data_IF_440990867165
#
_entry.id   IF_440990867165
#
_cell.length_a   1.000
_cell.length_b   1.000
_cell.length_c   1.000
_cell.angle_alpha   90.00
_cell.angle_beta   90.00
_cell.angle_gamma   90.00
#
_symmetry.space_group_name_H-M   'P 1'
#
loop_
_entity.id
_entity.type
_entity.pdbx_description
1 polymer ?
#
# COMPACT_ATOMS: atom_id res chain seq x y z
N UNK A 1 -10.00 3.39 8.79
CA UNK A 1 -8.65 3.08 8.86
C UNK A 1 -8.40 3.74 7.47
N UNK A 2 -6.72 4.48 7.21
CA UNK A 2 -6.10 4.25 6.23
C UNK A 2 -4.58 3.30 5.95
N UNK A 3 -4.80 2.61 4.89
CA UNK A 3 -3.54 1.92 4.51
C UNK A 3 -2.63 2.37 3.17
N UNK A 4 -1.29 2.73 3.81
CA UNK A 4 -0.79 3.27 2.52
C UNK A 4 0.41 2.94 2.37
N UNK A 5 1.43 2.46 1.63
CA UNK A 5 2.82 2.32 1.77
C UNK A 5 3.59 3.39 1.70
N UNK A 6 3.27 4.71 1.61
CA UNK A 6 4.08 5.30 1.93
C UNK A 6 4.35 6.28 3.48
N UNK A 7 3.30 5.84 4.13
CA UNK A 7 2.95 5.95 5.30
C UNK A 7 4.62 4.99 6.25
N UNK A 8 4.69 3.80 5.67
CA UNK A 8 5.74 2.75 6.29
C UNK A 8 6.51 2.79 5.59
N UNK A 9 7.48 3.78 4.69
CA UNK A 9 9.10 4.43 4.58
C UNK A 9 9.53 4.99 5.55
N UNK A 10 8.45 5.34 6.55
CA UNK A 10 9.25 6.16 7.84
C UNK A 10 9.70 4.80 8.80
N UNK A 11 8.79 3.89 9.07
CA UNK A 11 8.91 3.35 10.12
C UNK A 11 10.68 2.10 9.27
N UNK A 12 9.94 1.95 7.91
CA UNK A 12 11.30 0.60 7.92
C UNK A 12 12.81 1.38 8.16
N UNK A 13 13.73 0.35 9.36
CA UNK A 13 14.94 0.66 9.58
C UNK A 13 15.89 1.05 9.05
N UNK A 14 16.09 0.88 7.68
CA UNK A 14 17.01 0.83 6.64
C UNK A 14 16.34 2.08 5.69
N UNK A 15 15.40 2.87 5.60
CA UNK A 15 14.84 3.75 4.78
C UNK A 15 15.90 4.87 5.10
N UNK A 16 15.72 5.66 6.31
CA UNK A 16 16.79 6.40 6.34
C UNK A 16 18.34 6.75 6.14
N UNK A 17 19.00 5.69 6.09
CA UNK A 17 20.30 5.33 5.58
C UNK A 17 20.10 5.12 3.98
N UNK A 18 19.16 4.68 3.52
CA UNK A 18 19.25 4.46 2.01
C UNK A 18 18.52 5.91 1.30
N UNK A 19 18.22 6.08 1.84
CA UNK A 19 17.85 7.82 1.63
C UNK A 19 18.82 8.97 1.54
N UNK A 20 19.52 8.76 2.94
CA UNK A 20 21.00 9.21 2.65
C UNK A 20 22.30 8.91 1.78
N UNK A 21 22.12 7.71 1.27
CA UNK A 21 22.75 6.96 -0.11
C UNK A 21 22.01 7.78 -1.59
N UNK A 22 21.15 7.36 -1.59
CA UNK A 22 20.30 7.79 -3.00
C UNK A 22 18.59 8.53 -2.58
N UNK A 23 18.63 9.61 -2.54
CA UNK A 23 16.83 9.77 -2.78
C UNK A 23 15.61 9.24 -3.50
N UNK A 24 16.67 9.08 -5.05
CA UNK A 24 15.99 8.40 -6.07
C UNK A 24 15.66 6.86 -6.30
N UNK A 25 16.43 6.15 -5.59
CA UNK A 25 16.54 4.52 -5.41
C UNK A 25 16.17 3.86 -4.20
N UNK A 26 16.34 5.01 -3.01
CA UNK A 26 15.63 4.81 -1.55
C UNK A 26 14.51 3.96 -1.66
N UNK A 27 13.30 4.72 -2.29
CA UNK A 27 11.84 4.42 -2.33
C UNK A 27 11.50 2.46 -2.81
N UNK A 28 12.44 2.58 -4.00
CA UNK A 28 12.76 1.38 -4.99
C UNK A 28 12.97 -0.14 -4.06
N UNK A 29 14.23 0.75 -3.11
CA UNK A 29 14.72 -0.65 -2.75
C UNK A 29 14.13 -1.22 -1.01
N UNK A 30 12.86 -0.11 -0.66
CA UNK A 30 12.06 -0.92 0.65
C UNK A 30 10.94 -1.27 -0.40
N UNK A 31 10.32 -0.71 -1.52
CA UNK A 31 8.79 -1.08 -1.96
C UNK A 31 8.54 -2.96 -1.35
N UNK A 32 9.74 -3.95 -1.75
CA UNK A 32 9.25 -5.56 -1.31
C UNK A 32 8.66 -5.13 -0.05
N UNK A 33 9.49 -4.64 0.80
CA UNK A 33 8.84 -4.95 2.10
C UNK A 33 7.38 -3.72 2.66
N UNK A 34 7.41 -2.89 1.84
CA UNK A 34 6.46 -1.74 2.35
C UNK A 34 5.09 -2.29 1.86
N UNK A 35 5.21 -3.31 0.33
CA UNK A 35 4.01 -4.18 -0.04
C UNK A 35 3.99 -5.24 0.86
N UNK A 36 4.79 -5.87 1.43
CA UNK A 36 4.48 -7.38 1.99
C UNK A 36 3.54 -6.42 3.58
N UNK A 37 3.84 -5.68 4.09
CA UNK A 37 3.45 -4.91 5.36
C UNK A 37 2.16 -4.61 4.93
N UNK A 38 1.63 -3.61 3.46
CA UNK A 38 0.42 -3.56 3.19
C UNK A 38 -0.58 -4.51 3.26
N UNK A 39 0.26 -5.82 2.41
CA UNK A 39 -0.41 -7.14 2.07
C UNK A 39 -0.90 -7.30 3.45
N UNK A 40 -0.15 -7.39 4.68
CA UNK A 40 -0.42 -8.18 5.83
C UNK A 40 -1.68 -6.91 6.91
N UNK A 41 -1.44 -5.68 6.75
CA UNK A 41 -2.86 -5.17 6.98
C UNK A 41 -4.10 -4.95 6.37
N UNK A 42 -3.68 -5.51 5.03
CA UNK A 42 -4.91 -5.45 4.02
C UNK A 42 -5.71 -6.76 4.62
N UNK A 43 -5.31 -7.58 4.74
CA UNK A 43 -5.66 -8.91 5.42
C UNK A 43 -6.35 -8.69 6.48
N UNK A 44 -5.50 -8.29 7.51
CA UNK A 44 -6.42 -7.82 8.98
C UNK A 44 -7.38 -7.53 8.84
N UNK A 45 -7.58 -5.94 8.16
CA UNK A 45 -8.55 -5.40 7.47
C UNK A 45 -9.90 -6.12 7.17
N UNK A 46 -9.54 -7.12 6.11
CA UNK A 46 -10.32 -8.07 5.95
C UNK A 46 -11.10 -8.78 6.74
N UNK A 47 -10.15 -9.72 7.38
CA UNK A 47 -10.40 -10.47 8.72
C UNK A 47 -11.59 -9.83 9.40
N UNK A 48 -11.14 -8.36 9.81
CA UNK A 48 -11.81 -7.72 10.77
C UNK A 48 -13.05 -6.93 10.69
N UNK A 49 -13.15 -6.79 9.62
CA UNK A 49 -14.37 -6.07 8.57
C UNK A 49 -14.44 -4.80 8.87
N UNK A 50 -12.76 -3.87 9.16
CA UNK A 50 -12.61 -2.55 9.29
C UNK A 50 -13.17 -1.92 7.62
N UNK A 51 -13.55 -1.06 7.97
CA UNK A 51 -13.53 0.21 7.00
C UNK A 51 -12.47 1.28 6.93
N UNK A 52 -11.74 0.37 5.79
CA UNK A 52 -10.74 1.59 5.33
C UNK A 52 -10.36 1.59 3.60
N UNK A 53 -9.69 2.66 3.78
CA UNK A 53 -9.07 3.37 2.87
C UNK A 53 -7.75 3.01 2.26
N UNK A 54 -7.91 2.08 0.90
CA UNK A 54 -6.41 1.42 0.45
C UNK A 54 -5.96 2.39 -0.40
N UNK A 55 -4.88 2.76 -0.01
CA UNK A 55 -4.27 3.71 -0.90
C UNK A 55 -3.18 2.78 -1.91
N UNK A 56 -3.31 2.06 -3.10
CA UNK A 56 -2.69 1.68 -4.00
C UNK A 56 -2.03 2.24 -5.42
N UNK A 57 -0.86 1.88 -5.53
CA UNK A 57 -0.42 2.63 -6.77
C UNK A 57 -0.53 2.14 -8.26
N UNK A 58 -1.45 3.11 -8.92
CA UNK A 58 -1.93 2.51 -10.17
C UNK A 58 -0.48 1.78 -11.23
N UNK A 59 0.55 2.00 -10.70
CA UNK A 59 1.67 1.46 -11.55
C UNK A 59 1.83 -0.14 -11.47
N UNK A 60 1.11 -0.68 -10.67
CA UNK A 60 0.70 -2.51 -10.67
C UNK A 60 -1.05 -2.49 -10.72
N UNK A 61 -1.43 -2.09 -11.82
CA UNK A 61 -2.99 -2.73 -11.67
C UNK A 61 -3.41 -4.05 -11.46
N UNK A 62 -2.45 -4.83 -11.93
CA UNK A 62 -2.80 -6.24 -11.39
C UNK A 62 -2.98 -6.94 -9.86
N UNK A 63 -2.43 -5.75 -9.22
CA UNK A 63 -2.11 -6.18 -7.68
C UNK A 63 -3.17 -5.13 -7.26
N UNK A 64 -3.89 -4.04 -7.75
CA UNK A 64 -5.16 -3.25 -7.55
C UNK A 64 -6.25 -4.52 -7.97
N UNK A 65 -6.34 -5.10 -9.31
CA UNK A 65 -7.33 -6.01 -9.49
C UNK A 65 -7.19 -7.13 -8.15
N UNK A 66 -6.08 -7.96 -8.04
CA UNK A 66 -6.50 -9.05 -6.81
C UNK A 66 -6.53 -8.32 -5.52
N UNK A 67 -6.28 -7.28 -5.06
CA UNK A 67 -6.30 -6.70 -3.68
C UNK A 67 -8.19 -6.37 -3.79
N UNK A 68 -8.81 -6.09 -4.85
CA UNK A 68 -9.98 -5.48 -5.45
C UNK A 68 -10.74 -7.04 -5.25
N UNK A 69 -10.81 -7.76 -5.93
CA UNK A 69 -10.99 -9.16 -5.61
C UNK A 69 -11.27 -10.02 -4.54
N UNK A 70 -10.16 -9.92 -3.73
CA UNK A 70 -10.15 -10.43 -2.31
C UNK A 70 -11.22 -9.56 -0.89
N UNK A 71 -11.24 -8.23 -1.26
CA UNK A 71 -12.25 -7.57 -0.50
C UNK A 71 -13.69 -7.76 -0.79
N UNK A 72 -14.19 -7.71 -2.46
CA UNK A 72 -15.29 -8.84 -3.09
C UNK A 72 -15.80 -9.75 -2.43
N UNK A 73 -14.60 -10.57 -2.75
CA UNK A 73 -14.90 -12.03 -1.49
C UNK A 73 -15.30 -12.07 -0.26
N UNK A 74 -14.65 -10.98 0.34
CA UNK A 74 -14.74 -11.10 1.86
C UNK A 74 -16.14 -10.44 2.27
N UNK A 75 -17.07 -9.91 1.14
CA UNK A 75 -18.33 -9.09 1.32
C UNK A 75 -18.22 -7.53 1.49
N UNK A 76 -17.07 -6.85 1.28
CA UNK A 76 -17.13 -5.90 1.83
C UNK A 76 -17.58 -4.66 0.07
N UNK A 77 -17.79 -3.80 0.78
CA UNK A 77 -18.28 -2.66 -0.69
C UNK A 77 -17.69 -2.00 -0.71
N UNK A 78 -16.71 -2.25 -2.03
CA UNK A 78 -16.03 -1.22 -2.29
C UNK A 78 -16.28 0.24 -3.47
N UNK A 79 -15.93 1.12 -2.92
CA UNK A 79 -15.83 2.76 -3.66
C UNK A 79 -14.74 2.76 -3.87
N UNK A 80 -13.99 3.58 -5.32
CA UNK A 80 -12.67 4.02 -6.02
C UNK A 80 -13.23 5.07 -6.10
N UNK A 81 -11.66 5.72 -5.96
CA UNK A 81 -11.73 6.86 -6.57
C UNK A 81 -10.07 7.23 -6.81
N UNK A 82 -10.20 8.43 -8.25
CA UNK A 82 -8.88 8.05 -9.10
C UNK A 82 -8.36 9.77 -8.12
N UNK A 83 -6.79 9.84 -8.34
CA UNK A 83 -6.43 11.38 -7.70
C UNK A 83 -5.23 10.90 -8.93
N UNK A 84 -5.55 11.98 -9.77
CA UNK A 84 -4.22 12.49 -10.62
C UNK A 84 -2.97 12.99 -9.40
N UNK A 85 -1.63 12.67 -9.75
CA UNK A 85 -0.33 13.40 -8.65
C UNK A 85 -0.22 14.59 -10.23
N UNK A 86 -0.50 15.97 -9.31
CA UNK A 86 -0.19 16.78 -10.20
C UNK A 86 1.47 16.84 -10.25
N UNK A 87 2.26 16.97 -10.99
CA UNK A 87 3.63 17.08 -10.91
C UNK A 87 3.86 18.64 -10.80
#
# INVERSE_FOLDING_TARGET
MRVCRDLYKAAHRRYRRLLAADVRTAGVAVRPDTGRWQAAIEDHVRVHGYDAVIESALADIEEFRASSAAYREAGARLEGRWRRRRH
#
